data_IF_680059968167
#
_entry.id   IF_680059968167
#
_cell.length_a   1.000
_cell.length_b   1.000
_cell.length_c   1.000
_cell.angle_alpha   90.00
_cell.angle_beta   90.00
_cell.angle_gamma   90.00
#
_symmetry.space_group_name_H-M   'P 1'
#
loop_
_entity.id
_entity.type
_entity.pdbx_description
1 polymer ?
#
# COMPACT_ATOMS: atom_id res chain seq x y z
N UNK A 1 3.21 -26.01 -1.42
CA UNK A 1 4.90 -25.62 -0.57
C UNK A 1 4.70 -23.86 -0.46
N UNK A 2 5.00 -23.84 0.09
CA UNK A 2 4.79 -21.93 -0.24
C UNK A 2 6.35 -21.59 -0.22
N UNK A 3 7.04 -21.22 -1.41
CA UNK A 3 8.19 -20.74 -1.72
C UNK A 3 8.70 -19.97 -0.82
N UNK A 4 10.40 -20.41 -0.14
CA UNK A 4 10.83 -19.32 0.81
C UNK A 4 11.01 -18.44 -0.01
N UNK A 5 11.06 -17.51 0.92
CA UNK A 5 11.00 -15.36 0.80
C UNK A 5 12.66 -15.33 0.08
N UNK A 6 13.00 -14.74 -1.11
CA UNK A 6 14.31 -14.47 -1.67
C UNK A 6 14.59 -13.56 -1.43
N UNK A 7 15.47 -13.41 -0.47
CA UNK A 7 15.66 -11.71 0.26
C UNK A 7 16.86 -11.04 -1.01
N UNK A 8 17.33 -11.79 -2.09
CA UNK A 8 17.68 -10.51 -3.13
C UNK A 8 17.32 -10.27 -3.89
N UNK A 9 15.63 -10.69 -3.79
CA UNK A 9 14.74 -10.42 -5.34
C UNK A 9 13.61 -9.41 -4.59
N UNK A 10 13.76 -8.21 -4.86
CA UNK A 10 12.79 -7.17 -4.43
C UNK A 10 11.81 -6.56 -5.70
N UNK A 11 10.79 -6.77 -4.99
CA UNK A 11 10.02 -6.28 -6.39
C UNK A 11 9.24 -5.00 -5.48
N UNK A 12 8.29 -3.85 -6.15
CA UNK A 12 7.55 -2.76 -5.83
C UNK A 12 6.44 -3.58 -6.26
N UNK A 13 5.52 -3.18 -5.21
CA UNK A 13 3.71 -2.94 -5.20
C UNK A 13 3.40 -1.63 -4.99
N UNK A 14 2.19 -1.40 -5.60
CA UNK A 14 1.38 -0.90 -5.91
C UNK A 14 -0.24 -0.47 -5.05
N UNK A 15 -0.26 0.42 -4.11
CA UNK A 15 -1.45 0.02 -3.80
C UNK A 15 -2.22 1.37 -3.96
N UNK A 16 -3.70 1.07 -4.45
CA UNK A 16 -4.13 2.36 -4.48
C UNK A 16 -5.80 2.15 -3.55
N UNK A 17 -5.91 3.31 -2.72
CA UNK A 17 -6.71 3.21 -2.17
C UNK A 17 -7.79 4.71 -2.16
N UNK A 18 -8.77 4.42 -1.30
CA UNK A 18 -9.96 5.37 -1.71
C UNK A 18 -10.39 5.90 -0.07
N UNK A 19 -10.08 7.19 0.55
CA UNK A 19 -10.23 7.69 1.61
C UNK A 19 -11.65 8.65 1.54
N UNK A 20 -11.91 9.59 2.78
CA UNK A 20 -12.89 10.33 3.14
C UNK A 20 -12.46 11.34 4.24
N UNK A 21 -12.36 12.29 4.08
CA UNK A 21 -11.84 13.47 5.52
C UNK A 21 -13.70 14.14 6.00
N UNK A 22 -13.29 14.51 6.83
CA UNK A 22 -14.52 15.91 7.13
C UNK A 22 -15.04 16.59 6.07
N UNK A 23 -14.03 17.31 4.88
CA UNK A 23 -14.42 18.32 4.31
C UNK A 23 -14.64 17.42 2.69
N UNK A 24 -13.59 16.52 2.64
CA UNK A 24 -14.05 15.78 0.80
C UNK A 24 -14.03 14.35 1.15
N UNK A 25 -15.60 14.10 0.68
CA UNK A 25 -16.23 12.63 0.69
C UNK A 25 -15.78 11.80 -0.28
N UNK A 26 -14.66 11.55 -1.50
CA UNK A 26 -14.14 10.91 -1.63
C UNK A 26 -12.95 11.36 -2.68
N UNK A 27 -11.46 11.10 -1.71
CA UNK A 27 -10.04 11.32 -1.95
C UNK A 27 -9.69 9.70 -2.36
N UNK A 28 -8.76 9.71 -3.50
CA UNK A 28 -7.60 8.89 -4.50
C UNK A 28 -6.36 8.83 -4.31
N UNK A 29 -6.07 8.03 -3.11
CA UNK A 29 -4.27 7.71 -3.04
C UNK A 29 -3.66 6.68 -3.97
N UNK A 30 -2.44 6.50 -4.16
CA UNK A 30 -1.54 5.44 -4.66
C UNK A 30 -0.15 5.89 -3.58
N UNK A 31 0.36 4.64 -3.27
CA UNK A 31 1.20 4.79 -2.41
C UNK A 31 2.47 3.16 -3.48
N UNK A 32 3.37 3.44 -3.34
CA UNK A 32 4.53 1.93 -3.39
C UNK A 32 5.09 1.75 -2.19
N UNK A 33 5.26 0.59 -2.35
CA UNK A 33 6.07 -0.52 -1.32
C UNK A 33 6.93 -1.18 -1.51
N UNK A 34 8.29 -0.98 -1.39
CA UNK A 34 9.30 -1.89 -1.53
C UNK A 34 9.14 -3.52 -0.76
N UNK A 35 8.86 -4.59 -1.47
CA UNK A 35 8.47 -5.87 -1.05
C UNK A 35 9.85 -7.00 -1.28
N UNK A 36 9.54 -8.28 -0.44
CA UNK A 36 10.62 -9.27 -1.22
C UNK A 36 9.63 -9.86 -1.88
N UNK A 37 9.87 -10.47 -2.95
CA UNK A 37 9.07 -11.56 -4.19
C UNK A 37 7.83 -12.47 -3.94
N UNK A 38 8.34 -13.36 -2.65
CA UNK A 38 7.31 -14.02 -1.88
C UNK A 38 6.68 -13.53 -0.55
N UNK A 39 6.31 -11.97 -0.43
CA UNK A 39 6.16 -12.10 1.10
C UNK A 39 4.56 -11.58 0.22
N UNK A 40 4.15 -11.90 1.96
CA UNK A 40 2.18 -12.48 1.88
C UNK A 40 1.80 -11.04 1.61
N UNK A 41 0.85 -10.89 0.71
CA UNK A 41 0.13 -9.63 0.78
C UNK A 41 -0.47 -9.70 1.81
N UNK A 42 -0.89 -9.78 2.55
CA UNK A 42 -1.31 -9.54 4.20
C UNK A 42 0.07 -8.37 4.88
N UNK A 43 0.77 -9.24 5.35
CA UNK A 43 2.28 -8.55 5.48
C UNK A 43 2.61 -7.10 4.73
N UNK A 44 1.94 -7.14 3.44
CA UNK A 44 2.33 -5.97 3.23
C UNK A 44 0.72 -4.85 3.21
N UNK A 45 0.11 -5.17 3.15
CA UNK A 45 -1.35 -4.08 4.38
C UNK A 45 -1.00 -3.49 5.41
N UNK A 46 -0.04 -4.48 6.44
CA UNK A 46 0.05 -4.17 7.82
C UNK A 46 0.84 -2.98 7.76
N UNK A 47 2.29 -3.13 7.10
CA UNK A 47 3.43 -1.90 6.84
C UNK A 47 2.98 -0.93 6.03
N UNK A 48 1.98 -1.59 4.92
CA UNK A 48 1.16 0.06 4.25
C UNK A 48 0.54 0.49 4.91
N UNK A 49 -0.24 0.20 5.99
CA UNK A 49 -1.25 0.75 7.14
C UNK A 49 -0.66 1.67 7.88
N UNK A 50 0.63 1.07 8.59
CA UNK A 50 1.17 1.83 8.92
C UNK A 50 1.45 3.26 8.76
N UNK A 51 2.00 3.08 7.24
CA UNK A 51 2.92 4.71 6.85
C UNK A 51 1.74 5.36 6.70
N UNK A 52 0.78 5.15 5.89
CA UNK A 52 -0.48 5.55 5.31
C UNK A 52 -1.30 6.20 6.11
N UNK A 53 -1.79 5.48 7.26
CA UNK A 53 -2.30 6.13 8.39
C UNK A 53 -1.68 7.32 9.06
N UNK A 54 -0.67 7.48 9.43
CA UNK A 54 0.31 8.33 9.74
C UNK A 54 0.28 9.12 9.03
N UNK A 55 0.47 9.24 7.61
CA UNK A 55 0.45 10.49 6.64
C UNK A 55 -0.67 11.40 6.82
N UNK A 56 -1.90 10.14 6.23
CA UNK A 56 -2.95 10.89 6.19
C UNK A 56 -3.96 11.43 7.44
N UNK A 57 -3.62 10.88 8.92
CA UNK A 57 -3.42 11.88 9.78
C UNK A 57 -2.71 12.48 10.46
N UNK A 58 -2.00 13.30 9.57
CA UNK A 58 -1.01 14.40 9.96
C UNK A 58 -1.08 15.00 8.67
N UNK A 59 -1.92 14.96 7.86
CA UNK A 59 -2.32 16.28 6.70
C UNK A 59 -3.82 16.68 6.86
N UNK A 60 -4.89 15.47 7.01
CA UNK A 60 -6.21 15.62 7.37
C UNK A 60 -6.87 15.09 8.47
N UNK A 61 -6.08 15.36 9.72
CA UNK A 61 -6.54 14.41 10.86
C UNK A 61 -7.29 13.34 10.98
N UNK A 62 -8.44 13.54 10.99
CA UNK A 62 -9.79 12.22 10.85
C UNK A 62 -9.79 12.17 9.58
N UNK A 63 -9.21 10.81 8.88
CA UNK A 63 -10.37 10.57 8.04
C UNK A 63 -10.73 8.79 7.78
N UNK A 64 -11.83 8.57 7.18
CA UNK A 64 -12.14 7.25 7.13
C UNK A 64 -11.55 6.61 5.42
N UNK A 65 -10.61 5.37 5.56
CA UNK A 65 -10.30 4.72 4.56
C UNK A 65 -11.75 4.01 4.20
N UNK A 66 -11.92 3.86 3.07
CA UNK A 66 -13.73 3.30 1.91
C UNK A 66 -12.85 2.13 1.37
N UNK A 67 -11.90 1.89 0.35
CA UNK A 67 -11.07 0.70 0.02
C UNK A 67 -9.89 1.15 -0.09
N UNK A 68 -8.90 -0.09 -0.22
CA UNK A 68 -7.58 -0.43 -0.24
C UNK A 68 -7.48 -1.80 -1.25
N UNK A 69 -6.40 -2.07 -2.00
CA UNK A 69 -6.05 -2.69 -3.63
C UNK A 69 -4.80 -2.65 -3.82
N UNK A 70 -4.13 -3.45 -3.05
CA UNK A 70 -2.63 -3.44 -3.45
C UNK A 70 -2.12 -4.96 -4.66
N UNK A 71 -1.07 -4.57 -5.41
CA UNK A 71 -0.80 -5.15 -6.76
C UNK A 71 0.58 -5.20 -6.98
N UNK A 72 0.99 -6.23 -7.26
CA UNK A 72 2.48 -5.92 -7.88
C UNK A 72 2.93 -5.03 -8.91
N UNK A 73 3.79 -3.60 -8.63
CA UNK A 73 3.58 -3.01 -9.66
C UNK A 73 4.57 -3.51 -10.81
N UNK A 74 3.72 -3.53 -12.40
CA UNK A 74 4.24 -3.44 -13.17
C UNK A 74 5.48 -2.91 -13.90
N UNK A 75 6.76 -2.82 -13.26
CA UNK A 75 8.22 -2.19 -13.89
C UNK A 75 8.21 -2.41 -15.10
N UNK A 76 7.76 -1.91 -16.18
CA UNK A 76 8.80 -2.05 -17.56
C UNK A 76 9.60 -2.13 -17.55
N UNK A 77 10.43 -3.51 -18.03
CA UNK A 77 11.49 -3.10 -18.64
C UNK A 77 11.70 -2.21 -19.84
N UNK A 78 12.85 -1.23 -19.23
CA UNK A 78 13.09 -0.49 -20.53
C UNK A 78 13.84 -1.58 -21.87
#
# INVERSE_FOLDING_TARGET
MKQPVDPNKVVVWQLEFRFSTKDVSLVHGTHFIQALQNEPAHQLYDRFFDEIDIELRAEHGDYQLRSCNIRPAIVKED
#
